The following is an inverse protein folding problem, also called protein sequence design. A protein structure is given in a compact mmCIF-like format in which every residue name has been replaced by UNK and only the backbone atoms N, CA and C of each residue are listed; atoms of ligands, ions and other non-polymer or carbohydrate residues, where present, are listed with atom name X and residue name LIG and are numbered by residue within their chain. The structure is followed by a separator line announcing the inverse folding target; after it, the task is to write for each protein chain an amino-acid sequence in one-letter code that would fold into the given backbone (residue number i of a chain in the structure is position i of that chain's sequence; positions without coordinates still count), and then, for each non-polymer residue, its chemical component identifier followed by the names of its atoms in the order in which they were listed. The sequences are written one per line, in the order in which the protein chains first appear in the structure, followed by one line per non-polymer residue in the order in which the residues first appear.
data_IF_757871111018
#
_entry.id   IF_757871111018
#
_cell.length_a   1.000
_cell.length_b   1.000
_cell.length_c   1.000
_cell.angle_alpha   90.00
_cell.angle_beta   90.00
_cell.angle_gamma   90.00
#
_symmetry.space_group_name_H-M   'P 1'
#
loop_
_entity.id
_entity.type
_entity.pdbx_description
1 polymer ?
#
# COMPACT_ATOMS: atom_id res chain seq x y z
N UNK A 1 1.69 31.17 28.67
CA UNK A 1 1.28 29.44 29.15
C UNK A 1 1.00 28.85 27.58
N UNK A 2 1.27 28.55 26.77
CA UNK A 2 0.35 27.44 25.91
C UNK A 2 -0.18 26.44 26.30
N UNK A 3 -1.22 26.86 26.73
CA UNK A 3 -1.52 25.16 27.11
C UNK A 3 -2.29 24.49 25.55
N UNK A 4 -0.92 23.96 25.30
CA UNK A 4 -0.94 22.69 23.94
C UNK A 4 -2.37 21.98 24.21
N UNK A 5 -2.92 22.59 22.74
CA UNK A 5 -4.95 21.72 22.75
C UNK A 5 -3.93 20.50 22.10
N UNK A 6 -3.77 19.47 23.30
CA UNK A 6 -3.30 18.01 23.08
C UNK A 6 -4.46 17.29 22.61
N UNK A 7 -5.46 17.67 22.48
CA UNK A 7 -6.92 16.75 21.54
C UNK A 7 -6.39 17.62 20.14
N UNK A 8 -6.46 18.51 19.70
CA UNK A 8 -5.84 19.09 18.50
C UNK A 8 -4.82 18.26 17.71
N UNK A 9 -3.97 18.16 18.30
CA UNK A 9 -2.17 17.80 17.95
C UNK A 9 -2.94 15.87 17.92
N UNK A 10 -3.56 15.63 18.58
CA UNK A 10 -4.18 13.93 18.58
C UNK A 10 -4.61 13.64 17.03
N UNK A 11 -5.98 14.79 17.05
CA UNK A 11 -6.79 14.57 15.78
C UNK A 11 -6.19 14.97 14.63
N UNK A 12 -5.31 15.64 14.16
CA UNK A 12 -4.46 16.27 13.34
C UNK A 12 -3.24 14.84 12.94
N UNK A 13 -2.90 14.31 14.38
CA UNK A 13 -1.95 13.15 14.07
C UNK A 13 -2.67 11.72 13.53
N UNK A 14 -4.11 11.64 13.61
CA UNK A 14 -4.88 10.97 13.23
C UNK A 14 -5.01 11.39 11.93
N UNK A 15 -5.47 12.71 11.24
CA UNK A 15 -5.65 12.35 10.01
C UNK A 15 -4.65 12.30 8.99
N UNK A 16 -3.24 12.90 9.39
CA UNK A 16 -2.37 12.72 8.71
C UNK A 16 -1.67 10.94 8.90
N UNK A 17 -2.21 10.17 9.57
CA UNK A 17 -1.99 9.37 9.29
C UNK A 17 -2.64 7.96 8.40
N UNK A 18 -4.01 8.75 8.31
CA UNK A 18 -5.15 7.83 7.87
C UNK A 18 -4.66 8.56 5.93
N UNK A 19 -4.40 9.82 5.97
CA UNK A 19 -3.61 10.16 4.97
C UNK A 19 -2.81 9.99 4.30
N UNK A 20 -2.02 9.62 4.99
CA UNK A 20 -0.56 8.88 4.46
C UNK A 20 -0.44 6.97 4.25
N UNK A 21 -1.43 6.63 5.12
CA UNK A 21 -1.73 5.13 4.79
C UNK A 21 -2.52 4.55 3.19
N UNK A 22 -3.46 5.84 2.77
CA UNK A 22 -4.16 6.01 1.85
C UNK A 22 -3.01 6.08 0.70
N UNK A 23 -2.20 6.58 0.79
CA UNK A 23 -1.19 7.31 -0.22
C UNK A 23 -0.58 5.99 -0.38
N UNK A 24 0.38 5.34 0.70
CA UNK A 24 0.61 4.10 0.35
C UNK A 24 0.06 2.79 -0.24
N UNK A 25 -1.60 3.26 0.01
CA UNK A 25 -2.33 2.19 -0.30
C UNK A 25 -2.33 2.14 -1.97
N UNK A 26 -2.63 3.63 -2.44
CA UNK A 26 -3.18 3.74 -3.69
C UNK A 26 -1.19 3.56 -4.37
N UNK A 27 -0.38 4.25 -3.92
CA UNK A 27 0.95 3.58 -4.50
C UNK A 27 0.99 2.44 -4.54
N UNK A 28 0.52 1.03 -3.79
CA UNK A 28 1.13 0.12 -3.99
C UNK A 28 0.02 -0.42 -5.12
N UNK A 29 -1.22 0.00 -4.73
CA UNK A 29 -2.32 -0.39 -5.77
C UNK A 29 -1.76 -0.05 -7.61
N UNK A 30 -1.07 0.68 -7.39
CA UNK A 30 -0.83 0.88 -9.03
C UNK A 30 0.45 0.61 -9.89
N UNK A 31 1.09 0.14 -8.49
CA UNK A 31 2.62 -0.60 -8.73
C UNK A 31 2.05 -2.19 -9.43
N UNK A 32 0.87 -2.18 -8.72
CA UNK A 32 0.10 -4.10 -8.87
C UNK A 32 -0.27 -3.97 -10.16
N UNK A 33 -0.86 -3.05 -10.24
CA UNK A 33 -1.95 -2.83 -11.79
C UNK A 33 -0.97 -2.35 -12.87
N UNK A 34 0.51 -2.00 -13.17
CA UNK A 34 1.34 -1.48 -14.08
C UNK A 34 1.88 -3.27 -14.26
N UNK A 35 2.44 -3.78 -13.34
CA UNK A 35 2.96 -5.21 -12.60
C UNK A 35 2.10 -6.05 -13.74
N UNK A 36 0.62 -5.90 -13.62
CA UNK A 36 -0.14 -6.51 -14.40
C UNK A 36 -0.21 -6.60 -15.72
N UNK A 37 -0.17 -5.37 -16.76
CA UNK A 37 -0.33 -4.68 -17.40
C UNK A 37 1.17 -5.23 -18.34
N UNK A 38 2.24 -5.42 -17.45
CA UNK A 38 3.39 -5.52 -17.79
C UNK A 38 3.33 -7.15 -18.40
N UNK A 39 3.13 -7.91 -17.12
CA UNK A 39 3.26 -9.89 -17.18
C UNK A 39 2.04 -9.58 -18.54
N UNK A 40 0.98 -9.58 -18.89
CA UNK A 40 0.13 -9.32 -19.74
C UNK A 40 0.69 -8.63 -21.19
N UNK A 41 1.43 -7.86 -21.14
CA UNK A 41 2.51 -7.55 -22.56
C UNK A 41 3.32 -8.44 -22.77
N UNK A 42 3.93 -9.01 -21.54
CA UNK A 42 5.25 -10.16 -21.80
C UNK A 42 4.88 -11.58 -22.23
N UNK A 43 3.58 -11.72 -22.04
CA UNK A 43 2.43 -12.99 -22.47
C UNK A 43 2.57 -12.56 -23.61
N UNK A 44 1.79 -11.50 -24.24
CA UNK A 44 2.00 -11.50 -25.89
C UNK A 44 2.92 -11.67 -27.10
N UNK A 45 3.71 -10.68 -26.07
CA UNK A 45 5.43 -10.80 -27.10
C UNK A 45 6.19 -12.05 -26.44
N UNK A 46 5.48 -13.34 -25.84
CA UNK A 46 6.09 -14.76 -25.87
C UNK A 46 7.62 -14.17 -24.81
N UNK A 47 7.50 -13.64 -24.12
CA UNK A 47 8.63 -13.37 -23.16
C UNK A 47 9.06 -14.60 -22.81
N UNK A 48 9.64 -15.00 -21.80
CA UNK A 48 10.02 -16.41 -21.21
C UNK A 48 9.18 -16.08 -19.76
N UNK A 49 8.33 -17.66 -19.48
CA UNK A 49 7.88 -17.83 -19.02
C UNK A 49 8.07 -17.50 -17.03
N UNK A 50 9.63 -17.81 -17.29
CA UNK A 50 10.77 -17.40 -15.85
C UNK A 50 10.41 -16.11 -15.23
N UNK A 51 10.09 -14.68 -16.06
CA UNK A 51 10.45 -13.60 -15.56
C UNK A 51 8.75 -13.11 -15.75
N UNK A 52 7.86 -13.83 -16.25
CA UNK A 52 6.39 -13.53 -16.00
C UNK A 52 5.94 -14.29 -14.83
N UNK A 53 6.65 -15.52 -14.21
CA UNK A 53 6.08 -16.06 -12.98
C UNK A 53 6.57 -15.28 -11.78
N UNK A 54 8.08 -14.43 -12.15
CA UNK A 54 8.77 -13.76 -11.26
C UNK A 54 7.91 -12.19 -10.93
N UNK A 55 7.23 -11.90 -12.11
CA UNK A 55 6.35 -10.67 -12.07
C UNK A 55 5.22 -10.81 -11.15
N UNK A 56 4.56 -11.78 -11.21
CA UNK A 56 3.37 -12.42 -10.91
C UNK A 56 3.38 -12.70 -9.58
N UNK A 57 4.76 -13.57 -8.91
CA UNK A 57 5.16 -13.30 -7.82
C UNK A 57 5.26 -12.01 -6.72
N UNK A 58 6.06 -10.72 -7.51
CA UNK A 58 6.03 -10.05 -7.37
C UNK A 58 4.55 -9.03 -6.68
N UNK A 59 3.69 -8.89 -7.71
CA UNK A 59 2.14 -8.53 -7.47
C UNK A 59 1.81 -9.62 -6.47
N UNK A 60 1.89 -10.61 -6.33
CA UNK A 60 0.91 -11.11 -5.09
C UNK A 60 1.83 -10.91 -3.37
N UNK A 61 3.24 -10.21 -3.24
CA UNK A 61 3.83 -9.32 -2.36
C UNK A 61 3.46 -7.99 -2.36
N UNK A 62 3.10 -7.17 -3.25
CA UNK A 62 2.68 -6.15 -3.40
C UNK A 62 1.56 -5.99 -2.15
N UNK A 63 0.45 -7.02 -3.17
CA UNK A 63 -1.26 -7.38 -2.34
C UNK A 63 -0.98 -7.79 -1.05
N UNK A 64 -0.22 -8.45 -0.59
CA UNK A 64 0.10 -8.84 0.64
C UNK A 64 0.96 -8.26 2.26
N UNK A 65 1.94 -7.11 1.34
CA UNK A 65 2.04 -6.27 1.81
C UNK A 65 0.88 -4.64 2.51
N UNK A 66 0.06 -4.66 0.68
CA UNK A 66 -1.52 -3.91 1.38
C UNK A 66 -1.77 -4.34 2.38
N UNK A 67 -2.29 -5.81 1.89
CA UNK A 67 -3.27 -6.37 3.17
C UNK A 67 -2.70 -6.08 4.94
N UNK A 68 -1.55 -6.30 4.87
CA UNK A 68 -0.94 -6.26 6.70
C UNK A 68 -0.78 -4.71 7.06
N UNK A 69 -0.56 -3.64 5.59
CA UNK A 69 -0.51 -2.67 6.12
C UNK A 69 -1.53 -1.75 6.35
N UNK A 70 -2.72 -2.49 5.98
CA UNK A 70 -3.88 -1.99 6.07
C UNK A 70 -4.46 -2.58 7.82
N UNK A 71 -4.39 -3.66 7.99
CA UNK A 71 -4.43 -4.17 9.19
C UNK A 71 -3.68 -3.59 10.07
N UNK A 72 -2.37 -3.06 10.18
CA UNK A 72 -1.67 -2.52 11.00
C UNK A 72 -2.36 -1.18 11.35
N UNK A 73 -2.45 -0.40 10.21
CA UNK A 73 -3.14 0.81 10.49
C UNK A 73 -4.86 0.86 11.09
N UNK A 74 -5.20 -0.77 10.97
CA UNK A 74 -6.51 -0.56 11.86
C UNK A 74 -5.98 -0.61 13.11
N UNK A 75 -5.55 -2.17 13.30
CA UNK A 75 -4.77 -2.16 14.72
C UNK A 75 -4.33 -1.32 15.51
N UNK A 76 -3.73 0.13 14.90
CA UNK A 76 -3.03 1.81 15.47
C UNK A 76 -4.49 2.32 15.65
N UNK A 77 -5.51 2.48 15.26
CA UNK A 77 -6.75 3.20 15.33
C UNK A 77 -7.55 2.33 16.70
N UNK A 78 -7.33 0.96 16.49
CA UNK A 78 -8.02 0.31 18.02
C UNK A 78 -7.51 0.40 19.23
N UNK A 79 -5.88 0.47 19.04
CA UNK A 79 -4.96 1.07 20.66
C UNK A 79 -5.33 1.97 20.65
N UNK A 80 -5.61 2.95 20.46
CA UNK A 80 -5.59 4.47 20.91
C UNK A 80 -7.00 4.52 21.20
#
# INVERSE_FOLDING_TARGET
MYRKNGFLTKFIGVLVFIVSANYLIMGLYDTGYNLALLADWMRENQIDRSIINFINAGMIHIELIMIVSFLLALLFVWMK
#
